data_IF_743907857203
#
_entry.id   IF_743907857203
#
_cell.length_a   1.000
_cell.length_b   1.000
_cell.length_c   1.000
_cell.angle_alpha   90.00
_cell.angle_beta   90.00
_cell.angle_gamma   90.00
#
_symmetry.space_group_name_H-M   'P 1'
#
loop_
_entity.id
_entity.type
_entity.pdbx_description
1 polymer ?
#
# COMPACT_ATOMS: atom_id res chain seq x y z
N UNK A 1 -40.96 47.11 -39.81
CA UNK A 1 -40.66 46.30 -38.53
C UNK A 1 -39.64 45.42 -38.77
N UNK A 2 -38.64 45.64 -37.73
CA UNK A 2 -37.36 45.17 -37.75
C UNK A 2 -36.79 44.35 -36.46
N UNK A 3 -37.06 43.25 -37.21
CA UNK A 3 -36.21 42.26 -36.02
C UNK A 3 -34.67 41.94 -35.44
N UNK A 4 -34.22 42.67 -34.53
CA UNK A 4 -32.64 42.58 -34.42
C UNK A 4 -32.90 40.92 -33.86
N UNK A 5 -31.52 40.45 -34.50
CA UNK A 5 -31.22 38.94 -33.58
C UNK A 5 -30.38 39.28 -32.63
N UNK A 6 -30.27 39.52 -31.86
CA UNK A 6 -29.33 39.17 -30.48
C UNK A 6 -28.77 37.73 -30.69
N UNK A 7 -27.14 37.76 -30.98
CA UNK A 7 -26.36 37.12 -31.14
C UNK A 7 -25.92 37.07 -29.37
N UNK A 8 -26.16 35.19 -29.21
CA UNK A 8 -25.93 35.23 -27.69
C UNK A 8 -24.09 34.73 -27.93
N UNK A 9 -23.16 35.50 -27.06
CA UNK A 9 -22.11 35.13 -27.10
C UNK A 9 -21.84 34.18 -26.31
N UNK A 10 -21.44 32.99 -27.23
CA UNK A 10 -20.42 31.76 -26.28
C UNK A 10 -19.61 31.93 -25.52
N UNK A 11 -19.26 31.78 -24.29
CA UNK A 11 -18.38 31.30 -23.65
C UNK A 11 -17.44 30.40 -23.66
N UNK A 12 -16.35 30.43 -24.74
CA UNK A 12 -15.06 29.07 -24.17
C UNK A 12 -15.17 29.10 -23.30
N UNK A 13 -15.31 28.19 -21.96
CA UNK A 13 -14.55 27.78 -20.99
C UNK A 13 -13.09 26.78 -21.47
N UNK A 14 -11.83 27.81 -21.71
CA UNK A 14 -10.53 26.58 -21.88
C UNK A 14 -10.73 25.43 -20.55
N UNK A 15 -10.83 24.39 -20.38
CA UNK A 15 -10.54 23.33 -19.60
C UNK A 15 -9.40 22.79 -19.23
N UNK A 16 -8.25 23.83 -19.49
CA UNK A 16 -6.75 23.61 -19.75
C UNK A 16 -6.07 23.26 -18.22
N UNK A 17 -6.68 24.60 -17.42
CA UNK A 17 -5.21 25.32 -16.38
C UNK A 17 -5.50 24.53 -15.27
N UNK A 18 -6.86 24.60 -14.48
CA UNK A 18 -6.98 23.60 -13.61
C UNK A 18 -6.95 22.37 -13.27
N UNK A 19 -6.71 21.43 -14.35
CA UNK A 19 -6.19 20.18 -14.51
C UNK A 19 -4.58 20.09 -14.47
N UNK A 20 -4.10 20.76 -14.92
CA UNK A 20 -2.72 20.85 -14.82
C UNK A 20 -2.03 21.62 -13.68
N UNK A 21 -3.01 22.61 -12.88
CA UNK A 21 -2.17 22.68 -11.61
C UNK A 21 -2.83 21.51 -9.95
N UNK A 22 -3.90 20.71 -10.80
CA UNK A 22 -4.26 19.29 -9.90
C UNK A 22 -3.16 18.54 -9.78
N UNK A 23 -2.80 18.11 -10.90
CA UNK A 23 -1.67 17.31 -11.39
C UNK A 23 -0.47 17.72 -10.50
N UNK A 24 0.16 18.82 -10.70
CA UNK A 24 1.22 19.29 -10.33
C UNK A 24 1.16 18.98 -8.76
N UNK A 25 -0.40 19.54 -8.00
CA UNK A 25 -0.58 19.55 -6.57
C UNK A 25 -0.33 17.78 -6.10
N UNK A 26 -0.51 16.91 -6.75
CA UNK A 26 -0.60 15.55 -6.69
C UNK A 26 0.87 15.20 -6.82
N UNK A 27 1.52 15.48 -7.50
CA UNK A 27 3.18 15.06 -7.72
C UNK A 27 4.02 15.91 -6.68
N UNK A 28 3.53 16.98 -6.47
CA UNK A 28 4.14 17.51 -5.41
C UNK A 28 3.83 16.93 -3.98
N UNK A 29 2.82 15.95 -3.80
CA UNK A 29 2.55 15.76 -2.59
C UNK A 29 2.41 14.28 -2.39
N UNK A 30 3.01 13.55 -3.41
CA UNK A 30 3.55 12.00 -3.84
C UNK A 30 5.19 12.63 -3.06
N UNK A 31 5.66 14.00 -4.03
CA UNK A 31 7.07 13.94 -3.42
C UNK A 31 7.25 14.23 -1.80
N UNK A 32 6.25 15.04 -1.36
CA UNK A 32 6.12 15.55 -0.46
C UNK A 32 6.01 14.14 0.81
N UNK A 33 5.19 13.28 0.45
CA UNK A 33 5.11 11.98 1.72
C UNK A 33 6.47 11.19 1.74
N UNK A 34 7.07 11.11 0.49
CA UNK A 34 8.61 10.79 0.16
C UNK A 34 9.40 11.25 0.93
N UNK A 35 9.60 11.99 0.71
CA UNK A 35 10.27 13.23 1.35
C UNK A 35 10.23 13.75 3.37
N UNK A 36 8.98 13.75 3.51
CA UNK A 36 8.20 13.49 4.60
C UNK A 36 8.86 12.24 5.72
N UNK A 37 9.39 11.15 5.76
CA UNK A 37 10.10 10.35 6.56
C UNK A 37 11.43 10.65 7.08
N UNK A 38 12.38 11.49 6.23
CA UNK A 38 13.26 12.31 6.38
C UNK A 38 13.02 13.48 6.80
N UNK A 39 12.14 14.76 6.56
CA UNK A 39 11.40 15.93 7.64
C UNK A 39 10.79 15.17 8.63
N UNK A 40 10.07 14.60 8.64
CA UNK A 40 9.35 14.03 9.84
C UNK A 40 10.36 13.59 11.19
N UNK A 41 11.36 12.63 11.00
CA UNK A 41 12.40 12.74 11.71
C UNK A 41 12.52 14.52 12.52
N UNK A 42 13.09 14.55 11.55
CA UNK A 42 13.95 16.50 11.80
C UNK A 42 12.69 17.06 12.70
N UNK A 43 11.49 16.94 12.02
CA UNK A 43 10.52 17.67 13.22
C UNK A 43 10.14 16.88 14.38
N UNK A 44 10.08 15.75 14.58
CA UNK A 44 10.07 14.98 15.58
C UNK A 44 10.87 15.48 16.84
N UNK A 45 12.08 15.54 16.46
CA UNK A 45 13.73 15.55 16.69
C UNK A 45 14.20 17.09 17.43
N UNK A 46 13.82 17.95 16.51
CA UNK A 46 14.43 19.29 16.44
C UNK A 46 13.19 20.64 17.30
N UNK A 47 11.80 20.31 16.66
CA UNK A 47 10.91 20.93 16.83
C UNK A 47 9.87 20.47 17.92
N UNK A 48 9.33 19.11 18.39
CA UNK A 48 8.35 18.50 18.80
C UNK A 48 9.40 18.07 20.07
N UNK A 49 10.52 17.39 20.05
CA UNK A 49 11.24 17.38 21.70
C UNK A 49 11.18 18.35 22.52
N UNK A 50 11.95 19.55 22.05
CA UNK A 50 11.99 20.33 22.79
C UNK A 50 10.50 20.93 23.26
N UNK A 51 9.06 20.94 22.55
CA UNK A 51 8.41 20.91 23.19
C UNK A 51 7.43 20.47 23.85
N UNK A 52 8.01 19.25 23.92
CA UNK A 52 7.16 18.40 25.05
C UNK A 52 7.99 18.30 26.52
N UNK A 53 9.12 18.77 26.32
CA UNK A 53 10.26 18.86 27.52
C UNK A 53 9.74 20.32 28.28
N UNK A 54 9.03 20.76 27.26
CA UNK A 54 8.63 22.22 28.23
C UNK A 54 7.21 22.03 28.92
N UNK A 55 6.38 20.94 28.11
CA UNK A 55 5.13 20.76 28.80
C UNK A 55 5.40 19.99 29.84
N UNK A 56 6.68 19.40 29.99
CA UNK A 56 6.34 18.43 31.01
C UNK A 56 6.84 19.21 32.90
N UNK A 57 7.05 20.50 32.20
CA UNK A 57 7.59 21.50 33.67
C UNK A 57 6.37 22.01 34.17
N UNK A 58 5.07 21.42 33.32
CA UNK A 58 3.90 22.65 34.17
C UNK A 58 3.08 21.85 35.29
N UNK A 59 2.67 22.41 35.95
CA UNK A 59 2.51 21.64 37.63
C UNK A 59 1.02 20.97 37.27
N UNK A 60 0.49 20.97 36.12
CA UNK A 60 -1.03 20.37 35.70
C UNK A 60 -0.87 19.09 35.85
N UNK A 61 0.32 18.40 35.81
CA UNK A 61 0.61 16.85 35.45
C UNK A 61 1.33 16.15 36.88
N UNK A 62 1.33 16.68 38.02
CA UNK A 62 1.76 15.96 39.24
C UNK A 62 0.84 14.97 39.55
N UNK A 63 0.97 14.08 39.45
CA UNK A 63 0.27 12.86 39.96
C UNK A 63 0.53 12.39 41.11
N UNK A 64 -0.72 12.70 41.70
CA UNK A 64 -1.22 12.34 43.35
C UNK A 64 -2.44 11.58 42.89
N UNK A 65 -2.27 10.11 43.34
CA UNK A 65 -3.10 9.06 43.98
C UNK A 65 -3.63 8.69 42.77
N UNK A 66 -3.78 7.29 42.84
CA UNK A 66 -4.21 6.26 42.51
C UNK A 66 -3.09 5.02 42.94
N UNK A 67 -3.14 4.47 44.02
CA UNK A 67 -2.27 3.23 45.02
C UNK A 67 -3.76 2.30 44.14
N UNK A 68 -3.43 1.32 43.97
CA UNK A 68 -3.94 -0.01 43.72
C UNK A 68 -4.94 -0.55 42.51
N UNK A 69 -4.56 -0.27 41.43
CA UNK A 69 -4.97 -1.69 40.60
C UNK A 69 -3.48 -2.45 40.17
N UNK A 70 -3.42 -3.62 40.47
CA UNK A 70 -2.96 -4.77 39.73
C UNK A 70 -2.49 -4.91 38.42
N UNK A 71 -1.41 -4.32 38.06
CA UNK A 71 -0.95 -4.44 36.48
C UNK A 71 -0.72 -5.93 36.47
N UNK A 72 -1.92 -6.40 35.50
CA UNK A 72 -1.81 -7.55 34.91
C UNK A 72 -1.11 -7.18 33.75
N UNK A 73 0.34 -8.09 33.65
CA UNK A 73 1.29 -7.58 32.90
C UNK A 73 0.57 -8.33 31.40
N UNK A 74 1.03 -7.44 30.72
CA UNK A 74 0.43 -7.91 28.90
C UNK A 74 1.53 -9.05 28.71
N UNK A 75 1.09 -9.96 28.21
CA UNK A 75 1.16 -11.23 27.91
C UNK A 75 2.30 -11.27 26.94
N UNK A 76 3.69 -11.10 26.92
CA UNK A 76 5.10 -11.18 26.11
C UNK A 76 4.01 -12.06 24.66
N UNK A 77 3.84 -11.65 24.35
CA UNK A 77 3.29 -12.04 22.50
C UNK A 77 4.99 -12.62 22.28
N UNK A 78 5.43 -13.98 21.42
CA UNK A 78 6.35 -14.16 21.38
C UNK A 78 6.88 -14.11 19.95
N UNK A 79 7.41 -12.60 20.68
CA UNK A 79 8.46 -12.47 19.08
C UNK A 79 9.37 -13.11 18.89
N UNK A 80 9.44 -13.15 17.62
CA UNK A 80 9.97 -13.91 16.53
C UNK A 80 11.56 -13.50 16.96
N UNK A 81 12.86 -14.53 17.18
CA UNK A 81 13.63 -13.73 17.77
C UNK A 81 15.17 -14.07 16.41
N UNK A 82 15.36 -13.34 15.77
CA UNK A 82 16.27 -13.45 14.05
C UNK A 82 18.00 -13.07 15.10
N UNK A 83 18.71 -13.91 15.09
CA UNK A 83 20.26 -13.49 15.47
C UNK A 83 21.03 -13.80 14.21
N UNK A 84 21.54 -12.76 13.75
CA UNK A 84 22.64 -12.38 12.61
C UNK A 84 23.84 -12.68 13.58
N UNK A 85 25.16 -13.55 12.96
CA UNK A 85 25.90 -13.78 13.46
C UNK A 85 26.81 -12.93 12.73
N UNK A 86 27.69 -11.96 13.46
CA UNK A 86 29.23 -11.09 12.53
C UNK A 86 29.77 -10.31 12.78
N UNK A 87 29.49 -9.65 13.91
CA UNK A 87 30.20 -8.32 14.04
C UNK A 87 30.07 -8.15 15.49
N UNK A 88 31.16 -7.22 15.86
CA UNK A 88 32.18 -6.97 17.45
C UNK A 88 31.16 -6.24 18.16
N UNK A 89 30.05 -5.98 17.75
CA UNK A 89 28.47 -5.29 18.72
C UNK A 89 27.63 -5.01 17.95
N UNK A 90 26.64 -6.46 18.45
CA UNK A 90 25.39 -6.85 17.73
C UNK A 90 24.56 -5.72 18.95
N UNK A 91 23.49 -5.49 18.29
CA UNK A 91 21.90 -4.76 19.11
C UNK A 91 20.93 -5.68 19.00
N UNK A 92 20.23 -5.82 20.46
CA UNK A 92 19.22 -6.04 19.84
C UNK A 92 18.12 -5.41 19.76
N UNK A 93 16.98 -5.17 18.79
CA UNK A 93 16.36 -4.49 18.60
C UNK A 93 14.89 -5.12 18.24
N UNK A 94 13.91 -4.52 18.18
CA UNK A 94 12.81 -4.59 17.58
C UNK A 94 11.83 -3.76 16.19
N UNK A 95 12.02 -4.31 15.48
CA UNK A 95 11.08 -4.20 14.20
C UNK A 95 9.75 -4.31 14.02
N UNK A 96 9.37 -3.11 13.63
CA UNK A 96 7.88 -2.95 13.44
C UNK A 96 7.52 -3.40 12.11
N UNK A 97 6.72 -3.81 11.64
CA UNK A 97 6.42 -4.32 10.36
C UNK A 97 5.09 -3.89 10.36
N UNK A 98 4.39 -2.80 9.49
CA UNK A 98 3.43 -2.25 9.21
C UNK A 98 2.06 -2.96 8.95
N UNK A 99 1.11 -2.39 9.60
CA UNK A 99 -0.32 -3.47 9.02
C UNK A 99 -0.72 -3.27 7.61
N UNK A 100 -1.41 -3.99 6.97
CA UNK A 100 -1.91 -3.79 5.64
C UNK A 100 -3.22 -3.77 5.95
N UNK A 101 -3.59 -2.40 5.06
CA UNK A 101 -5.41 -2.53 5.08
C UNK A 101 -5.51 -2.50 3.22
N UNK A 102 -6.33 -3.82 2.63
CA UNK A 102 -6.86 -4.05 1.54
C UNK A 102 -8.27 -4.19 1.54
N UNK A 103 -9.17 -3.41 0.86
CA UNK A 103 -10.36 -3.61 1.18
C UNK A 103 -11.24 -4.42 -0.40
N UNK A 104 -11.39 -5.32 -0.61
CA UNK A 104 -11.21 -5.77 -2.46
C UNK A 104 -12.79 -5.45 -2.24
N UNK A 105 -13.46 -5.14 -4.02
CA UNK A 105 -14.66 -5.47 -4.79
C UNK A 105 -14.63 -6.88 -4.59
N UNK A 106 -15.36 -7.49 -4.63
CA UNK A 106 -15.67 -9.18 -4.51
C UNK A 106 -16.79 -9.01 -5.30
N UNK A 107 -16.69 -9.73 -6.62
CA UNK A 107 -17.61 -9.75 -7.45
C UNK A 107 -18.61 -11.12 -7.20
N UNK A 108 -17.90 -12.13 -7.36
CA UNK A 108 -18.37 -13.42 -7.35
C UNK A 108 -17.60 -14.04 -6.06
N UNK A 109 -17.57 -15.01 -5.74
CA UNK A 109 -17.47 -16.45 -5.03
C UNK A 109 -18.00 -18.06 -5.47
N UNK A 110 -16.53 -19.19 -5.80
CA UNK A 110 -17.21 -19.88 -6.55
C UNK A 110 -16.39 -21.31 -5.68
N UNK A 111 -16.67 -22.99 -5.71
CA UNK A 111 -16.15 -23.54 -5.34
C UNK A 111 -15.18 -24.12 -6.57
N UNK A 112 -15.65 -23.69 -7.68
CA UNK A 112 -14.88 -24.35 -8.96
C UNK A 112 -13.92 -23.16 -9.22
N UNK A 113 -12.65 -23.11 -10.13
CA UNK A 113 -12.12 -22.51 -10.37
C UNK A 113 -11.79 -22.20 -12.01
N UNK A 114 -12.56 -23.04 -12.45
CA UNK A 114 -13.02 -22.88 -13.63
C UNK A 114 -14.30 -21.53 -13.78
N UNK A 115 -15.47 -21.85 -13.15
CA UNK A 115 -16.48 -20.66 -12.92
C UNK A 115 -15.39 -19.29 -12.53
N UNK A 116 -14.78 -19.22 -11.19
CA UNK A 116 -13.98 -17.81 -11.21
C UNK A 116 -13.18 -17.62 -12.28
N UNK A 117 -12.19 -18.31 -13.04
CA UNK A 117 -11.70 -18.25 -14.40
C UNK A 117 -12.47 -17.36 -15.56
N UNK A 118 -13.67 -18.00 -15.02
CA UNK A 118 -14.93 -17.15 -16.53
C UNK A 118 -15.10 -15.73 -15.82
N UNK A 119 -15.52 -15.86 -14.44
CA UNK A 119 -15.63 -14.18 -14.32
C UNK A 119 -14.07 -13.99 -14.32
N UNK A 120 -13.21 -13.96 -13.57
CA UNK A 120 -12.14 -13.02 -13.99
C UNK A 120 -11.70 -12.50 -15.17
N UNK A 121 -11.91 -13.31 -16.36
CA UNK A 121 -11.45 -12.66 -17.50
C UNK A 121 -12.69 -12.33 -18.34
N UNK A 122 -14.28 -12.10 -17.62
CA UNK A 122 -15.11 -11.31 -18.01
C UNK A 122 -14.72 -9.63 -17.50
N UNK A 123 -14.30 -9.78 -16.14
CA UNK A 123 -13.96 -8.65 -15.40
C UNK A 123 -13.16 -8.19 -16.00
N UNK A 124 -11.53 -8.47 -16.17
CA UNK A 124 -10.43 -7.87 -16.76
C UNK A 124 -10.38 -7.12 -18.16
N UNK A 125 -11.89 -7.97 -19.04
CA UNK A 125 -11.72 -7.23 -20.67
C UNK A 125 -12.46 -6.18 -20.45
N UNK A 126 -13.54 -5.71 -19.39
CA UNK A 126 -13.65 -4.37 -18.24
C UNK A 126 -12.92 -3.26 -17.87
N UNK A 127 -11.41 -4.05 -17.70
CA UNK A 127 -11.11 -2.72 -16.86
C UNK A 127 -10.63 -2.92 -15.67
N UNK A 128 -11.83 -4.34 -15.36
CA UNK A 128 -11.17 -4.65 -13.56
C UNK A 128 -10.06 -5.72 -13.23
N UNK A 129 -9.55 -5.83 -12.13
CA UNK A 129 -8.33 -6.75 -12.06
C UNK A 129 -8.66 -8.22 -12.15
N UNK A 130 -9.90 -9.17 -11.98
CA UNK A 130 -10.07 -10.09 -11.91
C UNK A 130 -8.98 -11.14 -11.38
N UNK A 131 -8.65 -10.56 -9.71
CA UNK A 131 -8.01 -11.56 -9.36
C UNK A 131 -8.77 -12.84 -8.31
N UNK A 132 -7.84 -13.74 -8.83
CA UNK A 132 -8.54 -14.86 -7.94
C UNK A 132 -8.25 -15.35 -6.68
N UNK A 133 -8.66 -15.01 -5.32
CA UNK A 133 -8.05 -14.77 -4.03
C UNK A 133 -8.47 -16.40 -3.72
N UNK A 134 -7.96 -17.12 -2.60
CA UNK A 134 -8.30 -18.76 -2.55
C UNK A 134 -8.47 -18.66 -1.25
N UNK A 135 -9.76 -18.54 -0.65
CA UNK A 135 -10.13 -18.67 0.86
C UNK A 135 -11.06 -20.24 1.28
N UNK A 136 -9.87 -20.84 1.55
CA UNK A 136 -10.43 -21.86 2.29
C UNK A 136 -10.84 -22.92 1.02
N UNK A 137 -10.70 -22.96 -0.08
CA UNK A 137 -11.30 -23.88 -1.20
C UNK A 137 -12.13 -23.23 -2.06
N UNK A 138 -12.58 -21.68 -1.44
CA UNK A 138 -13.73 -20.96 -2.05
C UNK A 138 -12.94 -19.84 -2.68
N UNK A 139 -13.11 -20.10 -4.34
CA UNK A 139 -12.50 -18.79 -5.00
C UNK A 139 -13.10 -17.73 -5.21
N UNK A 140 -12.61 -16.57 -4.72
CA UNK A 140 -13.33 -15.04 -4.38
C UNK A 140 -13.03 -14.63 -5.80
N UNK A 141 -13.82 -14.23 -6.97
CA UNK A 141 -13.16 -12.81 -7.95
C UNK A 141 -13.20 -11.57 -7.61
N UNK A 142 -11.91 -11.07 -7.33
CA UNK A 142 -11.90 -9.57 -6.90
C UNK A 142 -11.68 -8.91 -7.93
N UNK A 143 -12.29 -7.38 -7.97
CA UNK A 143 -12.00 -6.59 -9.28
C UNK A 143 -11.31 -5.31 -9.20
N UNK A 144 -11.48 -4.65 -7.95
CA UNK A 144 -10.03 -3.55 -7.15
C UNK A 144 -10.32 -3.70 -6.44
N UNK A 145 -8.74 -3.44 -5.34
CA UNK A 145 -8.41 -2.91 -4.05
C UNK A 145 -8.63 -1.47 -3.42
N UNK A 146 -8.84 -1.08 -2.19
CA UNK A 146 -8.82 0.28 -1.61
C UNK A 146 -8.01 0.07 -0.08
N UNK A 147 -7.76 1.13 -0.14
CA UNK A 147 -6.69 1.80 1.09
C UNK A 147 -7.57 1.48 2.69
N UNK A 148 -9.54 1.91 2.17
CA UNK A 148 -10.25 1.84 2.99
C UNK A 148 -11.61 1.58 2.92
N UNK A 149 -12.04 1.21 3.91
CA UNK A 149 -13.59 0.54 3.64
C UNK A 149 -14.30 1.49 3.56
N UNK A 150 -14.50 2.63 3.55
CA UNK A 150 -15.14 3.70 2.80
C UNK A 150 -15.71 4.24 1.56
N UNK A 151 -13.72 3.81 0.95
CA UNK A 151 -13.53 4.28 -0.45
C UNK A 151 -14.29 2.82 -1.33
N UNK A 152 -14.01 1.79 -0.59
CA UNK A 152 -14.58 0.61 -0.91
C UNK A 152 -15.93 0.66 -0.85
N UNK A 153 -16.70 1.10 0.07
CA UNK A 153 -18.07 0.89 0.22
C UNK A 153 -19.12 2.21 -1.13
N UNK A 154 -18.36 2.99 -0.84
CA UNK A 154 -18.75 4.17 -2.04
C UNK A 154 -18.94 3.64 -3.55
N UNK A 155 -17.93 3.35 -3.69
CA UNK A 155 -17.56 2.26 -5.27
C UNK A 155 -18.49 1.10 -5.30
N UNK A 156 -18.85 0.28 -4.57
CA UNK A 156 -19.75 -0.80 -4.39
C UNK A 156 -21.30 0.18 -4.20
N UNK A 157 -21.69 1.38 -3.77
CA UNK A 157 -23.06 1.82 -3.82
C UNK A 157 -23.14 2.33 -5.25
N UNK A 158 -21.93 2.55 -6.09
CA UNK A 158 -22.09 3.24 -7.50
C UNK A 158 -22.35 2.08 -8.22
N UNK A 159 -21.53 0.61 -8.26
CA UNK A 159 -22.06 -0.63 -9.08
C UNK A 159 -22.83 -1.14 -8.76
N UNK A 160 -23.60 -1.16 -7.70
CA UNK A 160 -25.24 -1.75 -7.41
C UNK A 160 -26.08 -1.03 -8.12
N UNK A 161 -25.87 0.33 -7.78
CA UNK A 161 -26.98 1.48 -8.74
C UNK A 161 -26.82 0.93 -10.17
N UNK A 162 -25.57 0.58 -10.85
CA UNK A 162 -25.60 0.56 -12.20
C UNK A 162 -25.77 -0.95 -12.46
N UNK A 163 -25.92 -1.95 -11.48
CA UNK A 163 -26.77 -3.46 -11.95
C UNK A 163 -25.94 -3.96 -11.59
N UNK A 164 -24.77 -4.05 -11.38
CA UNK A 164 -23.79 -5.02 -10.80
C UNK A 164 -23.86 -5.01 -9.47
N UNK A 165 -24.01 -6.45 -9.21
CA UNK A 165 -23.78 -6.81 -7.57
C UNK A 165 -22.35 -7.46 -7.08
N UNK A 166 -22.16 -6.85 -5.96
CA UNK A 166 -20.65 -6.70 -4.98
C UNK A 166 -20.86 -7.02 -3.55
N UNK A 167 -19.76 -7.29 -3.24
CA UNK A 167 -19.44 -6.98 -2.00
C UNK A 167 -18.33 -6.47 -1.34
N UNK A 168 -17.94 -6.04 -0.22
CA UNK A 168 -16.66 -6.17 0.24
C UNK A 168 -16.03 -6.92 1.09
N UNK A 169 -14.79 -7.16 0.96
CA UNK A 169 -13.98 -8.44 1.10
C UNK A 169 -12.81 -7.34 1.65
N UNK A 170 -12.13 -8.12 2.86
CA UNK A 170 -11.07 -8.11 3.25
C UNK A 170 -9.86 -8.84 3.26
N UNK A 171 -8.95 -8.07 3.03
CA UNK A 171 -7.83 -8.65 2.69
C UNK A 171 -6.50 -8.56 3.74
N UNK A 172 -7.02 -7.89 4.42
CA UNK A 172 -6.39 -6.76 5.79
C UNK A 172 -5.22 -7.45 6.38
N UNK A 173 -4.28 -7.67 6.76
CA UNK A 173 -3.13 -8.17 7.96
C UNK A 173 -3.02 -7.31 9.18
N UNK A 174 -2.67 -7.55 10.66
CA UNK A 174 -2.30 -6.83 11.46
C UNK A 174 -1.04 -6.38 11.35
N UNK A 175 -0.09 -5.66 11.75
CA UNK A 175 1.68 -5.22 11.44
C UNK A 175 1.71 -6.20 12.79
N UNK A 176 2.98 -6.77 12.38
CA UNK A 176 3.80 -7.95 13.57
C UNK A 176 4.96 -6.83 13.91
N UNK A 177 5.65 -7.52 15.41
CA UNK A 177 6.54 -6.76 15.67
C UNK A 177 8.05 -8.17 16.13
N UNK A 178 9.19 -8.10 15.17
CA UNK A 178 9.44 -9.12 15.93
C UNK A 178 11.13 -8.65 16.18
N UNK A 179 11.92 -9.33 17.09
CA UNK A 179 13.08 -9.01 17.83
C UNK A 179 14.66 -9.55 16.85
N UNK A 180 15.18 -8.72 16.53
CA UNK A 180 16.19 -8.75 15.55
C UNK A 180 17.66 -8.81 16.51
N UNK A 181 18.56 -9.44 16.40
CA UNK A 181 20.12 -9.41 17.07
C UNK A 181 20.85 -9.03 15.87
N UNK A 182 21.31 -8.29 15.70
CA UNK A 182 22.35 -7.72 14.43
C UNK A 182 23.50 -6.44 14.41
N UNK A 183 24.45 -6.42 13.60
CA UNK A 183 25.14 -5.38 13.62
C UNK A 183 24.12 -4.10 13.49
N UNK A 184 24.46 -2.86 13.79
CA UNK A 184 23.15 -1.51 13.86
C UNK A 184 22.69 -1.38 12.54
N UNK A 185 24.12 -1.45 11.25
CA UNK A 185 23.79 -1.19 9.81
C UNK A 185 22.99 -2.11 9.23
N UNK A 186 22.80 -3.45 9.98
CA UNK A 186 22.11 -5.23 9.07
C UNK A 186 20.44 -4.49 9.59
N UNK A 187 20.78 -4.22 10.78
CA UNK A 187 19.38 -3.88 11.48
C UNK A 187 18.49 -2.76 10.70
N UNK A 188 19.13 -1.59 10.17
CA UNK A 188 18.77 -0.84 9.05
C UNK A 188 18.89 -0.74 7.67
N UNK A 189 19.28 -1.66 7.25
CA UNK A 189 18.82 -2.24 6.43
C UNK A 189 17.83 -2.98 5.72
N UNK A 190 17.42 -3.55 6.77
CA UNK A 190 16.03 -4.72 7.33
C UNK A 190 15.30 -4.47 7.26
N UNK A 191 15.14 -2.99 8.44
CA UNK A 191 14.17 -1.89 7.87
C UNK A 191 13.81 -1.64 7.02
N UNK A 192 14.75 -0.84 6.66
CA UNK A 192 14.29 -0.45 5.05
C UNK A 192 13.63 -1.04 4.09
N UNK A 193 14.32 -2.22 3.84
CA UNK A 193 13.56 -3.52 3.07
C UNK A 193 12.13 -3.63 3.61
N UNK A 194 11.61 -3.48 4.47
CA UNK A 194 10.17 -3.70 5.43
C UNK A 194 9.56 -2.20 5.04
N UNK A 195 9.65 -1.24 5.06
CA UNK A 195 9.48 0.00 4.91
C UNK A 195 8.98 0.47 3.10
N UNK A 196 10.54 -0.29 2.34
CA UNK A 196 9.83 0.03 1.36
C UNK A 196 8.99 -1.02 0.60
N UNK A 197 8.75 -2.01 1.28
CA UNK A 197 7.00 -3.05 1.07
C UNK A 197 6.12 -2.53 0.73
N UNK A 198 6.27 -1.30 2.06
CA UNK A 198 4.58 -0.97 2.33
C UNK A 198 4.62 0.13 1.76
N UNK A 199 5.80 1.19 1.22
CA UNK A 199 5.47 1.98 0.54
C UNK A 199 5.28 1.94 -0.85
N UNK A 200 5.71 0.93 -1.43
CA UNK A 200 5.34 0.38 -2.50
C UNK A 200 4.03 0.38 -2.89
N UNK A 201 3.26 -0.80 -2.00
CA UNK A 201 1.83 -0.91 -1.56
C UNK A 201 1.03 0.30 -1.56
N UNK A 202 1.27 0.99 -0.84
CA UNK A 202 0.28 2.43 -0.92
C UNK A 202 0.83 3.41 -1.83
N UNK A 203 2.05 3.67 -3.06
CA UNK A 203 2.34 4.04 -3.98
C UNK A 203 1.14 3.46 -5.13
N UNK A 204 1.11 2.18 -4.73
CA UNK A 204 0.56 1.14 -6.14
C UNK A 204 -1.03 1.33 -6.14
N UNK A 205 -1.83 1.43 -4.68
CA UNK A 205 -2.95 1.32 -4.73
C UNK A 205 -2.94 3.30 -4.75
N UNK A 206 -2.12 4.03 -4.54
CA UNK A 206 -2.22 5.54 -5.37
C UNK A 206 -2.41 6.03 -6.64
N UNK A 207 -1.63 4.98 -7.31
CA UNK A 207 -1.27 5.13 -8.94
C UNK A 207 -2.61 4.06 -9.36
N UNK A 208 -3.18 3.06 -9.20
CA UNK A 208 -4.33 2.77 -9.32
C UNK A 208 -5.67 3.59 -9.49
N UNK A 209 -5.80 4.51 -8.57
CA UNK A 209 -7.05 5.40 -8.06
C UNK A 209 -6.56 6.85 -8.93
N UNK A 210 -5.29 7.02 -9.47
CA UNK A 210 -5.08 8.34 -10.39
C UNK A 210 -5.42 7.60 -11.66
N UNK A 211 -5.13 6.97 -12.31
CA UNK A 211 -5.04 6.31 -13.10
C UNK A 211 -5.92 6.20 -13.78
N UNK A 212 -7.17 5.50 -12.50
CA UNK A 212 -8.69 5.45 -13.57
C UNK A 212 -9.32 7.10 -13.28
N UNK A 213 -9.32 7.93 -12.43
CA UNK A 213 -9.75 9.08 -12.33
C UNK A 213 -9.23 10.20 -13.39
N UNK A 214 -7.56 10.21 -13.92
CA UNK A 214 -7.34 10.74 -15.12
C UNK A 214 -7.44 11.07 -16.16
N UNK A 215 -6.96 11.35 -17.26
CA UNK A 215 -6.55 10.60 -18.37
C UNK A 215 -5.73 10.40 -18.96
N UNK A 216 -5.01 9.71 -18.07
CA UNK A 216 -2.99 9.35 -18.10
C UNK A 216 -3.21 7.97 -19.23
N UNK A 217 -1.89 8.06 -19.89
CA UNK A 217 -1.92 7.06 -21.17
C UNK A 217 -1.46 5.50 -20.21
N UNK A 218 -1.31 4.80 -20.76
CA UNK A 218 -0.01 3.61 -20.13
C UNK A 218 0.79 3.56 -20.26
N UNK A 219 1.45 4.38 -21.11
CA UNK A 219 3.47 4.69 -21.14
C UNK A 219 3.19 5.63 -20.07
N UNK A 220 2.20 6.78 -19.70
CA UNK A 220 2.34 7.31 -18.55
C UNK A 220 2.20 6.68 -17.33
N UNK A 221 1.25 5.78 -17.35
CA UNK A 221 1.31 5.05 -16.31
C UNK A 221 2.30 4.12 -16.00
N UNK A 222 2.77 3.18 -17.22
CA UNK A 222 3.75 2.57 -16.75
C UNK A 222 5.49 3.46 -16.26
N UNK A 223 5.43 4.40 -16.57
CA UNK A 223 6.27 5.70 -16.03
C UNK A 223 6.44 5.62 -14.73
N UNK A 224 5.43 5.79 -14.24
CA UNK A 224 4.98 5.84 -12.40
C UNK A 224 5.60 4.70 -12.06
N UNK A 225 4.66 3.47 -12.27
CA UNK A 225 5.47 2.09 -12.04
C UNK A 225 6.83 2.52 -12.03
N UNK A 226 7.30 1.98 -12.89
CA UNK A 226 8.65 2.03 -12.96
C UNK A 226 9.75 3.06 -11.74
N UNK A 227 8.87 4.02 -11.44
CA UNK A 227 9.70 4.80 -10.26
C UNK A 227 9.07 4.28 -9.12
N UNK A 228 8.50 3.58 -8.94
CA UNK A 228 7.95 2.67 -7.35
C UNK A 228 8.83 1.38 -7.47
N UNK A 229 8.90 1.21 -8.72
CA UNK A 229 9.88 -0.09 -8.91
C UNK A 229 11.37 -0.02 -8.72
N UNK A 230 11.67 1.09 -9.34
CA UNK A 230 12.96 1.65 -8.73
C UNK A 230 13.20 1.98 -7.29
N UNK A 231 12.52 2.38 -7.00
CA UNK A 231 12.62 3.11 -5.43
C UNK A 231 12.89 1.54 -4.45
N UNK A 232 11.43 0.48 -5.02
CA UNK A 232 11.75 -0.68 -4.05
C UNK A 232 13.15 -1.29 -3.92
N UNK A 233 13.51 -1.58 -5.61
CA UNK A 233 14.75 -2.58 -5.89
C UNK A 233 16.09 -1.50 -4.84
N UNK A 234 16.33 -0.74 -5.08
CA UNK A 234 16.71 0.38 -4.22
C UNK A 234 17.31 -0.25 -2.83
N UNK A 235 15.73 0.03 -1.89
CA UNK A 235 15.76 -0.48 -0.33
C UNK A 235 16.20 -1.61 -0.21
N UNK A 236 15.84 -2.43 -1.58
CA UNK A 236 15.48 -3.96 -0.50
C UNK A 236 17.21 -4.30 -1.06
N UNK A 237 17.42 -4.34 -1.92
CA UNK A 237 19.00 -4.10 -2.60
C UNK A 237 19.78 -5.17 -1.08
N UNK A 238 19.97 -4.36 0.05
CA UNK A 238 21.03 -4.68 0.94
C UNK A 238 20.36 -6.48 1.33
N UNK A 239 18.53 -6.46 1.29
CA UNK A 239 18.40 -7.15 1.99
C UNK A 239 18.66 -8.67 1.92
N UNK A 240 18.71 -9.00 0.78
CA UNK A 240 19.05 -10.51 -0.16
C UNK A 240 20.26 -11.20 0.88
N UNK A 241 21.10 -10.53 1.08
CA UNK A 241 22.34 -10.76 1.57
C UNK A 241 21.62 -11.52 3.32
N UNK A 242 20.50 -11.64 3.59
CA UNK A 242 20.77 -11.90 4.95
C UNK A 242 18.76 -12.52 4.68
N UNK A 243 18.65 -13.25 3.88
CA UNK A 243 17.30 -14.22 3.29
C UNK A 243 17.81 -15.20 3.99
N UNK A 244 18.84 -15.83 3.65
CA UNK A 244 18.98 -17.00 3.91
C UNK A 244 19.33 -17.50 6.01
N UNK A 245 19.29 -16.36 6.76
CA UNK A 245 19.31 -16.11 7.93
C UNK A 245 18.57 -16.33 9.30
N UNK A 246 16.79 -16.23 8.61
CA UNK A 246 15.85 -16.47 9.34
C UNK A 246 14.72 -17.14 7.87
N UNK A 247 13.68 -18.16 9.04
CA UNK A 247 12.53 -17.79 7.83
C UNK A 247 11.56 -16.57 7.29
N UNK A 248 11.61 -15.96 8.53
CA UNK A 248 11.35 -14.03 8.51
C UNK A 248 12.07 -13.02 7.51
N UNK A 249 13.20 -13.32 7.72
CA UNK A 249 13.74 -12.85 6.55
C UNK A 249 14.03 -13.72 5.19
N UNK A 250 13.76 -14.18 5.07
CA UNK A 250 13.51 -15.40 3.83
C UNK A 250 11.83 -14.89 3.46
N UNK A 251 11.35 -15.13 3.91
CA UNK A 251 9.68 -14.83 3.26
C UNK A 251 9.73 -13.04 3.18
N UNK A 252 10.24 -11.64 3.69
CA UNK A 252 10.51 -10.61 3.41
C UNK A 252 11.74 -10.77 1.88
N UNK A 253 12.38 -11.53 1.81
CA UNK A 253 13.01 -11.22 0.46
C UNK A 253 12.05 -11.83 -0.73
N UNK A 254 11.31 -12.85 -0.44
CA UNK A 254 10.70 -13.80 -1.39
C UNK A 254 9.11 -12.44 -1.72
N UNK A 255 8.68 -11.25 -0.72
CA UNK A 255 8.26 -10.58 -0.80
C UNK A 255 8.47 -9.66 -1.81
N UNK A 256 9.80 -8.76 -1.41
CA UNK A 256 10.33 -8.04 -2.61
C UNK A 256 10.60 -8.59 -3.97
N UNK A 257 10.84 -9.76 -4.01
CA UNK A 257 11.27 -10.65 -5.59
C UNK A 257 9.43 -10.52 -6.01
N UNK A 258 8.79 -10.63 -5.67
CA UNK A 258 6.67 -10.34 -6.06
C UNK A 258 6.61 -9.25 -6.32
N UNK A 259 7.12 -8.35 -5.65
CA UNK A 259 6.68 -6.64 -5.84
C UNK A 259 7.37 -6.19 -7.26
N UNK A 260 8.68 -6.74 -7.33
CA UNK A 260 9.62 -6.16 -7.98
C UNK A 260 9.45 -7.02 -9.50
N UNK A 261 9.21 -8.06 -9.39
CA UNK A 261 8.55 -8.67 -10.41
C UNK A 261 6.91 -8.53 -11.45
N UNK A 262 5.95 -7.81 -10.09
CA UNK A 262 5.13 -7.50 -10.74
C UNK A 262 4.92 -6.05 -11.28
N UNK A 263 5.77 -5.42 -10.91
CA UNK A 263 5.97 -3.98 -11.06
C UNK A 263 6.89 -3.51 -12.37
N UNK A 264 7.58 -4.74 -12.47
CA UNK A 264 8.41 -5.03 -13.97
C UNK A 264 7.90 -5.40 -15.01
N UNK A 265 6.91 -6.48 -14.37
CA UNK A 265 5.46 -6.73 -15.64
C UNK A 265 4.66 -5.92 -16.34
N UNK A 266 4.54 -4.87 -14.72
CA UNK A 266 3.59 -3.95 -15.45
C UNK A 266 4.08 -2.74 -16.35
N UNK A 267 5.22 -1.84 -16.07
CA UNK A 267 6.19 -1.11 -16.33
C UNK A 267 6.40 -1.52 -18.10
N UNK A 268 6.95 -2.73 -18.70
CA UNK A 268 7.23 -3.33 -19.39
C UNK A 268 6.45 -3.56 -20.26
N UNK A 269 5.26 -4.11 -19.66
CA UNK A 269 3.87 -4.84 -20.54
C UNK A 269 3.38 -3.82 -21.51
N UNK A 270 2.91 -4.59 -22.72
CA UNK A 270 2.10 -4.15 -23.71
C UNK A 270 1.04 -4.09 -23.92
N UNK A 271 0.07 -2.94 -23.76
CA UNK A 271 -1.25 -2.81 -23.39
C UNK A 271 -2.02 -2.52 -24.65
N UNK A 272 -3.18 -3.44 -24.87
CA UNK A 272 -3.97 -2.50 -26.26
C UNK A 272 -4.57 -1.66 -25.89
N UNK A 273 -5.17 -1.21 -24.46
CA UNK A 273 -6.12 -0.02 -24.47
C UNK A 273 -5.62 0.35 -22.73
N UNK A 274 -5.88 1.44 -22.17
CA UNK A 274 -6.25 1.88 -21.10
C UNK A 274 -6.98 1.03 -20.00
N UNK A 275 -7.74 0.31 -20.43
CA UNK A 275 -8.88 -0.35 -19.76
C UNK A 275 -7.72 -2.01 -19.55
N UNK A 276 -7.20 -2.03 -20.39
CA UNK A 276 -6.37 -3.59 -20.15
C UNK A 276 -4.99 -3.18 -19.04
N UNK A 277 -4.39 -1.84 -19.34
CA UNK A 277 -3.72 -1.30 -18.05
C UNK A 277 -4.09 -1.18 -16.60
N UNK A 278 -5.27 -0.41 -16.85
CA UNK A 278 -6.05 -0.22 -15.46
C UNK A 278 -6.40 -1.64 -15.33
N UNK A 279 -6.65 -2.57 -15.65
CA UNK A 279 -7.17 -4.24 -15.16
C UNK A 279 -5.95 -4.73 -14.58
N UNK A 280 -4.46 -4.58 -15.41
CA UNK A 280 -3.61 -5.36 -14.43
C UNK A 280 -3.02 -4.53 -13.48
N UNK A 281 -3.07 -3.26 -13.73
CA UNK A 281 -2.43 -2.58 -12.37
C UNK A 281 -3.70 -3.06 -10.87
N UNK A 282 -4.83 -2.79 -11.18
CA UNK A 282 -5.71 -3.47 -9.97
C UNK A 282 -5.19 -5.18 -9.75
N UNK A 283 -5.03 -5.72 -10.82
CA UNK A 283 -5.05 -7.19 -10.00
C UNK A 283 -3.60 -7.37 -9.87
N UNK A 284 -2.47 -6.62 -9.72
CA UNK A 284 -1.12 -6.98 -9.28
C UNK A 284 -1.17 -5.85 -7.91
N UNK A 285 -2.05 -5.21 -7.95
CA UNK A 285 -2.19 -4.60 -6.23
C UNK A 285 -2.98 -5.81 -5.32
N UNK A 286 -4.00 -6.21 -6.12
CA UNK A 286 -4.74 -7.29 -5.10
C UNK A 286 -3.82 -8.71 -4.66
N UNK A 287 -2.96 -9.26 -5.87
CA UNK A 287 -2.27 -9.91 -5.90
C UNK A 287 -0.93 -9.73 -4.98
N UNK A 288 -0.21 -8.17 -5.00
CA UNK A 288 0.74 -7.94 -3.83
C UNK A 288 0.09 -7.81 -2.58
N UNK A 289 -0.90 -7.22 -2.07
CA UNK A 289 -2.08 -7.36 -1.29
C UNK A 289 -1.78 -8.69 -0.42
N UNK A 290 -2.34 -9.55 -1.00
CA UNK A 290 -2.61 -10.64 -0.75
C UNK A 290 -0.81 -11.29 -0.42
N UNK A 291 0.10 -11.17 -0.93
CA UNK A 291 1.41 -11.59 -0.76
C UNK A 291 2.02 -10.93 0.55
N UNK A 292 1.61 -9.48 0.53
CA UNK A 292 2.08 -8.48 2.05
C UNK A 292 1.27 -9.18 3.12
N UNK A 293 0.03 -9.61 3.06
CA UNK A 293 -0.62 -10.10 4.23
C UNK A 293 -0.16 -11.59 4.11
N UNK A 294 -0.32 -12.39 3.53
CA UNK A 294 0.58 -13.65 3.76
C UNK A 294 1.70 -13.62 4.12
N UNK A 295 2.63 -12.59 3.85
CA UNK A 295 3.98 -12.83 4.56
C UNK A 295 3.77 -12.29 6.50
N UNK A 296 2.88 -11.31 6.44
CA UNK A 296 2.80 -10.83 7.78
C UNK A 296 2.15 -11.95 8.88
N UNK A 297 1.41 -12.69 8.22
CA UNK A 297 1.01 -14.03 9.01
C UNK A 297 1.70 -15.30 9.23
N UNK A 298 2.76 -15.32 7.90
CA UNK A 298 3.45 -16.27 8.34
C UNK A 298 5.23 -15.89 9.31
N UNK A 299 5.33 -14.36 9.31
CA UNK A 299 6.63 -14.02 10.49
C UNK A 299 5.33 -13.72 11.93
N UNK A 300 4.25 -13.78 11.85
CA UNK A 300 3.53 -13.29 13.26
C UNK A 300 2.68 -14.82 13.60
N UNK A 301 3.06 -16.15 13.25
CA UNK A 301 2.96 -17.27 13.40
C UNK A 301 3.83 -17.68 14.33
#
# INVERSE_FOLDING_TARGET
>A
MEYAKRRKRRRRNSPGAGRALGALIMVGLVIYLFTASAAGKWLAEEVMAPAFSALSELPLFSSQGLEGLEEESPKEQDSLAVSLSGGITSVKENIELPAISCFALQMGAFSSMENAAALSDSLKARGAGGYIYNDDGMYRVLAAGYGTETEARAVKERLISEGDDCTVYDISAPGVTFSITAGKGEIEDIREGFCALHDAQTALCAACIEFDESSMSPAEGAALIREIEAQLTASCGSLYQYADSSPALSALADCCDRYAGALSALSEGSYASSGDFSAAMKHALLELSDSYASMLHSIGA
#
